data_IF_235649926303
#
_entry.id   IF_235649926303
#
_cell.length_a   1.000
_cell.length_b   1.000
_cell.length_c   1.000
_cell.angle_alpha   90.00
_cell.angle_beta   90.00
_cell.angle_gamma   90.00
#
_symmetry.space_group_name_H-M   'P 1'
#
loop_
_entity.id
_entity.type
_entity.pdbx_description
1 polymer ?
#
# COMPACT_ATOMS: atom_id res chain seq x y z
N UNK A 1 -14.77 2.81 -13.17
CA UNK A 1 -13.95 3.74 -12.10
C UNK A 1 -14.17 5.27 -12.88
N UNK A 2 -13.83 5.48 -13.65
CA UNK A 2 -14.42 6.90 -14.24
C UNK A 2 -14.92 7.76 -13.72
N UNK A 3 -16.29 7.19 -14.04
CA UNK A 3 -17.56 7.53 -13.50
C UNK A 3 -17.51 7.99 -11.92
N UNK A 4 -16.91 7.12 -11.14
CA UNK A 4 -16.76 7.44 -9.55
C UNK A 4 -16.01 9.29 -9.58
N UNK A 5 -14.68 8.56 -10.20
CA UNK A 5 -14.12 10.13 -10.16
C UNK A 5 -15.03 11.28 -10.37
N UNK A 6 -15.78 11.39 -11.77
CA UNK A 6 -16.28 11.99 -12.13
C UNK A 6 -16.99 13.03 -11.19
N UNK A 7 -17.88 11.90 -10.27
CA UNK A 7 -18.97 12.21 -9.07
C UNK A 7 -18.32 13.13 -8.06
N UNK A 8 -17.35 12.47 -8.26
CA UNK A 8 -16.54 13.15 -6.63
C UNK A 8 -16.10 14.23 -7.12
N UNK A 9 -15.73 14.88 -8.37
CA UNK A 9 -15.18 15.73 -8.57
C UNK A 9 -16.70 16.90 -9.13
N UNK A 10 -17.93 16.40 -9.54
CA UNK A 10 -18.71 17.19 -9.46
C UNK A 10 -19.44 17.55 -8.50
N UNK A 11 -19.47 16.70 -7.54
CA UNK A 11 -19.97 16.10 -6.05
C UNK A 11 -19.17 17.87 -5.11
N UNK A 12 -17.77 17.66 -5.38
CA UNK A 12 -17.13 18.33 -4.00
C UNK A 12 -16.75 20.06 -4.91
N UNK A 13 -17.20 20.21 -6.22
CA UNK A 13 -17.11 21.26 -6.83
C UNK A 13 -15.42 21.40 -7.41
N UNK A 14 -14.82 20.77 -7.63
CA UNK A 14 -13.59 20.21 -8.16
C UNK A 14 -13.44 20.65 -9.40
N UNK A 15 -12.97 21.83 -9.64
CA UNK A 15 -12.96 21.74 -11.42
C UNK A 15 -11.93 21.52 -12.08
N UNK A 16 -11.44 20.46 -12.27
CA UNK A 16 -10.46 19.87 -13.15
C UNK A 16 -10.69 18.84 -13.86
N UNK A 17 -10.44 18.80 -15.10
CA UNK A 17 -10.60 17.79 -16.35
C UNK A 17 -9.38 16.58 -16.04
N UNK A 18 -9.96 15.52 -15.58
CA UNK A 18 -9.09 14.39 -14.80
C UNK A 18 -9.29 13.30 -15.74
N UNK A 19 -8.41 12.52 -15.73
CA UNK A 19 -9.23 11.01 -16.83
C UNK A 19 -8.28 9.89 -16.14
N UNK A 20 -9.01 9.12 -15.16
CA UNK A 20 -8.19 7.96 -14.71
C UNK A 20 -7.87 7.17 -16.29
N UNK A 21 -6.80 6.40 -16.13
CA UNK A 21 -6.43 5.38 -17.03
C UNK A 21 -7.08 3.81 -16.73
N UNK A 22 -6.92 3.47 -17.88
CA UNK A 22 -7.96 1.78 -17.69
C UNK A 22 -7.37 1.31 -16.35
N UNK A 23 -6.59 0.88 -16.38
CA UNK A 23 -5.56 0.01 -15.19
C UNK A 23 -5.62 0.71 -13.97
N UNK A 24 -6.56 1.86 -13.82
CA UNK A 24 -6.07 2.83 -12.64
C UNK A 24 -4.87 3.33 -11.75
N UNK A 25 -3.87 2.70 -12.91
CA UNK A 25 -2.37 3.25 -12.30
C UNK A 25 -1.76 4.53 -12.67
N UNK A 26 -2.71 5.53 -13.09
CA UNK A 26 -2.46 6.74 -13.08
C UNK A 26 -3.74 7.64 -13.51
N UNK A 27 -3.77 8.71 -13.47
CA UNK A 27 -4.94 9.79 -13.50
C UNK A 27 -4.26 10.94 -14.47
N UNK A 28 -4.69 11.57 -15.50
CA UNK A 28 -3.98 12.75 -16.76
C UNK A 28 -5.10 13.82 -16.20
N UNK A 29 -4.25 15.14 -15.91
CA UNK A 29 -4.50 16.28 -15.49
C UNK A 29 -4.10 17.11 -16.47
N UNK A 30 -4.57 18.29 -17.25
CA UNK A 30 -3.91 18.89 -17.98
C UNK A 30 -2.64 18.27 -18.79
N UNK A 31 -3.34 17.63 -19.52
CA UNK A 31 -2.16 16.72 -20.51
C UNK A 31 -1.20 16.20 -19.71
N UNK A 32 -0.87 15.61 -18.51
CA UNK A 32 0.18 15.31 -17.48
C UNK A 32 -0.30 13.99 -16.60
N UNK A 33 0.46 12.79 -16.47
CA UNK A 33 -0.09 11.66 -15.99
C UNK A 33 0.40 11.75 -14.73
N UNK A 34 -0.19 11.46 -13.62
CA UNK A 34 -0.05 11.36 -12.33
C UNK A 34 -0.27 10.13 -11.69
N UNK A 35 0.57 9.07 -11.25
CA UNK A 35 0.79 8.01 -10.51
C UNK A 35 -0.24 8.29 -9.56
N UNK A 36 -1.23 7.48 -9.51
CA UNK A 36 -2.21 6.71 -8.51
C UNK A 36 -1.78 5.71 -7.36
N UNK A 37 -1.77 5.70 -6.20
CA UNK A 37 -1.11 5.42 -5.25
C UNK A 37 -2.61 4.45 -3.75
N UNK A 38 -2.86 3.80 -4.43
CA UNK A 38 -4.67 3.14 -3.68
C UNK A 38 -4.24 2.91 -2.29
N UNK A 39 -2.86 2.73 -2.14
CA UNK A 39 -3.13 2.23 -0.28
C UNK A 39 -2.87 3.71 0.48
N UNK A 40 -2.59 4.83 0.12
CA UNK A 40 -2.46 6.06 0.66
C UNK A 40 -4.13 6.46 1.00
N UNK A 41 -4.87 5.64 0.39
CA UNK A 41 -6.48 6.24 0.43
C UNK A 41 -7.10 4.84 1.04
N UNK A 42 -6.29 3.81 1.87
CA UNK A 42 -7.02 2.72 2.23
C UNK A 42 -6.82 2.41 3.59
N UNK A 43 -8.05 2.61 4.26
CA UNK A 43 -7.97 2.69 5.85
C UNK A 43 -7.55 2.13 6.59
N UNK A 44 -6.99 0.48 6.51
CA UNK A 44 -6.36 -0.09 7.30
C UNK A 44 -4.39 0.37 6.99
N UNK A 45 -4.08 1.08 6.28
CA UNK A 45 -2.55 1.71 6.13
C UNK A 45 -2.49 3.21 6.75
N UNK A 46 -3.51 4.12 6.71
CA UNK A 46 -3.96 5.13 7.24
C UNK A 46 -3.82 4.84 8.67
N UNK A 47 -4.61 3.64 9.21
CA UNK A 47 -4.76 3.84 10.97
C UNK A 47 -3.74 3.30 11.21
N UNK A 48 -2.61 2.32 10.27
CA UNK A 48 -1.19 1.78 10.80
C UNK A 48 -0.50 3.01 10.85
N UNK A 49 -0.46 3.90 9.81
CA UNK A 49 0.39 4.93 9.89
C UNK A 49 -0.08 6.01 11.20
N UNK A 50 -0.95 6.44 11.31
CA UNK A 50 -1.28 6.94 12.64
C UNK A 50 -1.13 6.19 13.53
N UNK A 51 -0.97 5.11 14.08
CA UNK A 51 0.15 4.31 15.08
C UNK A 51 1.09 4.78 15.38
N UNK A 52 1.87 4.50 14.52
CA UNK A 52 3.15 4.76 14.31
C UNK A 52 3.51 6.22 14.23
N UNK A 53 2.79 7.69 13.50
CA UNK A 53 3.11 8.93 13.40
C UNK A 53 2.77 9.36 14.87
N UNK A 54 1.76 8.78 15.48
CA UNK A 54 1.56 9.43 16.89
C UNK A 54 1.93 8.41 18.01
N UNK A 55 2.98 7.92 17.86
CA UNK A 55 3.97 6.73 19.19
C UNK A 55 3.13 5.90 19.59
N UNK A 56 1.70 5.55 19.66
CA UNK A 56 0.71 5.21 20.14
C UNK A 56 1.10 3.65 20.55
N UNK A 57 2.10 3.14 19.80
CA UNK A 57 2.80 1.72 19.87
C UNK A 57 4.04 1.58 20.29
N UNK A 58 5.11 2.90 20.88
CA UNK A 58 5.92 2.96 21.38
C UNK A 58 6.82 2.55 20.36
N UNK A 59 8.47 2.49 20.38
CA UNK A 59 9.71 2.89 19.18
C UNK A 59 8.93 1.38 18.04
N UNK A 60 9.46 1.53 17.35
CA UNK A 60 8.71 0.68 16.13
C UNK A 60 10.44 -0.21 15.99
N UNK A 61 10.41 -1.63 16.02
CA UNK A 61 11.43 -2.55 16.51
C UNK A 61 11.72 -2.85 14.76
N UNK A 62 10.36 -3.66 14.22
CA UNK A 62 10.50 -3.90 12.86
C UNK A 62 9.07 -4.48 12.14
N UNK A 63 9.32 -4.43 11.14
CA UNK A 63 7.67 -4.51 10.03
C UNK A 63 7.58 -5.70 9.11
N UNK A 64 6.88 -6.50 9.42
CA UNK A 64 6.85 -7.81 8.31
C UNK A 64 5.28 -7.54 7.08
N UNK A 65 5.81 -7.87 6.22
CA UNK A 65 4.74 -7.84 4.96
C UNK A 65 4.90 -8.97 4.24
N UNK A 66 3.66 -10.01 4.65
CA UNK A 66 3.43 -10.91 4.00
C UNK A 66 2.44 -10.91 2.52
N UNK A 67 2.57 -11.02 1.28
CA UNK A 67 1.59 -11.04 0.36
C UNK A 67 1.80 -11.96 -0.22
N UNK A 68 0.47 -13.14 -0.68
CA UNK A 68 0.46 -14.15 -1.65
C UNK A 68 -0.62 -13.85 -2.59
N UNK A 69 -0.17 -14.27 -4.04
CA UNK A 69 -1.15 -13.62 -4.88
C UNK A 69 -0.94 -14.97 -5.98
N UNK A 70 -1.80 -14.84 -7.01
CA UNK A 70 -2.09 -16.03 -8.27
C UNK A 70 -0.61 -16.20 -8.56
N UNK A 71 -0.61 -17.61 -8.89
CA UNK A 71 0.26 -18.11 -9.89
C UNK A 71 0.02 -17.35 -11.39
N UNK A 72 1.51 -16.66 -11.91
CA UNK A 72 1.79 -15.72 -12.97
C UNK A 72 1.71 -14.32 -12.57
N UNK A 73 1.32 -13.71 -11.46
CA UNK A 73 1.36 -12.63 -11.07
C UNK A 73 2.89 -12.23 -11.16
N UNK A 74 2.92 -10.62 -11.59
CA UNK A 74 4.40 -10.16 -11.58
C UNK A 74 5.34 -9.95 -10.13
N UNK A 75 5.72 -10.83 -9.41
CA UNK A 75 6.53 -10.42 -7.76
C UNK A 75 6.91 -8.98 -7.72
N UNK A 76 7.32 -8.42 -8.73
CA UNK A 76 7.90 -7.34 -8.84
C UNK A 76 6.53 -6.18 -8.84
N UNK A 77 5.45 -6.43 -9.47
CA UNK A 77 4.54 -5.20 -8.98
C UNK A 77 4.20 -5.06 -8.04
N UNK A 78 3.87 -6.52 -7.35
CA UNK A 78 3.51 -6.71 -6.06
C UNK A 78 4.40 -6.25 -5.01
N UNK A 79 5.54 -6.18 -5.35
CA UNK A 79 6.91 -5.60 -4.35
C UNK A 79 6.85 -4.18 -4.70
N UNK A 80 6.32 -3.34 -5.84
CA UNK A 80 6.56 -1.75 -5.73
C UNK A 80 4.90 -1.67 -5.20
N UNK A 81 3.95 -2.34 -4.73
CA UNK A 81 3.19 -2.33 -4.11
C UNK A 81 3.92 -2.16 -2.51
N UNK A 82 4.03 -3.04 -2.25
CA UNK A 82 4.48 -3.26 -0.32
C UNK A 82 5.29 -2.32 -0.20
N UNK A 83 6.60 -2.12 -0.92
CA UNK A 83 7.68 -0.67 -0.85
C UNK A 83 6.71 0.68 -0.76
N UNK A 84 6.06 0.43 -1.42
CA UNK A 84 4.72 2.03 -1.02
C UNK A 84 4.17 1.60 0.45
N UNK A 85 3.37 0.65 0.51
CA UNK A 85 2.73 0.33 1.65
C UNK A 85 3.89 0.78 3.00
N UNK A 86 5.18 0.21 2.78
CA UNK A 86 6.21 0.18 3.65
C UNK A 86 6.65 2.17 3.94
N UNK A 87 6.74 2.55 3.33
CA UNK A 87 7.03 3.80 3.06
C UNK A 87 6.42 4.91 3.17
N UNK A 88 4.82 4.62 3.13
CA UNK A 88 3.49 5.45 3.74
C UNK A 88 3.44 5.07 5.36
N UNK A 89 3.25 3.83 5.80
CA UNK A 89 2.95 3.48 7.00
C UNK A 89 4.16 3.78 7.80
N UNK A 90 4.95 3.50 7.88
CA UNK A 90 6.45 3.56 8.46
C UNK A 90 6.94 5.57 8.53
N UNK A 91 6.38 5.67 7.44
CA UNK A 91 6.80 7.47 7.22
C UNK A 91 8.23 7.74 7.03
N UNK A 92 8.79 7.02 6.50
CA UNK A 92 10.42 7.20 6.02
C UNK A 92 10.50 6.29 4.57
N UNK A 93 11.31 6.85 3.89
CA UNK A 93 12.07 5.92 2.46
C UNK A 93 12.42 5.05 2.85
N UNK A 94 12.98 3.95 1.98
CA UNK A 94 14.00 3.19 1.59
C UNK A 94 15.09 2.97 1.70
N UNK A 95 16.00 3.10 2.15
CA UNK A 95 17.88 3.25 1.82
C UNK A 95 18.21 2.14 1.17
N UNK A 96 18.26 0.95 1.94
CA UNK A 96 18.39 -0.09 1.33
C UNK A 96 17.84 -1.09 1.07
N UNK A 97 18.40 -2.19 0.09
CA UNK A 97 17.64 -3.40 -0.09
C UNK A 97 18.53 -4.74 -0.58
N UNK A 98 17.88 -5.84 0.53
CA UNK A 98 18.71 -6.89 -0.28
C UNK A 98 17.28 -8.06 -0.59
N UNK A 99 17.77 -9.11 -1.66
CA UNK A 99 16.95 -9.52 -2.42
C UNK A 99 17.31 -11.07 -2.53
N UNK A 100 16.34 -11.71 -2.31
CA UNK A 100 16.35 -13.44 -2.74
C UNK A 100 15.09 -13.77 -3.47
N UNK A 101 15.13 -14.83 -4.64
CA UNK A 101 14.16 -15.27 -5.50
C UNK A 101 14.39 -17.06 -4.78
N UNK A 102 13.08 -17.13 -4.59
CA UNK A 102 12.97 -18.56 -5.23
C UNK A 102 11.87 -19.30 -6.53
N UNK A 103 11.19 -20.77 -6.21
CA UNK A 103 10.48 -20.56 -7.60
C UNK A 103 9.08 -20.40 -7.21
N UNK A 104 8.46 -18.80 -7.83
CA UNK A 104 7.42 -18.49 -7.83
C UNK A 104 6.89 -17.40 -6.17
N UNK A 105 8.60 -17.31 -5.53
CA UNK A 105 8.62 -16.39 -4.18
C UNK A 105 9.58 -15.40 -4.35
N UNK A 106 10.01 -14.21 -3.37
CA UNK A 106 10.47 -13.53 -3.19
C UNK A 106 10.94 -13.18 -2.18
N UNK A 107 11.75 -12.54 -0.97
CA UNK A 107 11.84 -12.11 -0.19
C UNK A 107 12.74 -10.97 -0.31
N UNK A 108 12.17 -9.77 0.95
CA UNK A 108 13.44 -8.82 0.44
C UNK A 108 13.59 -8.53 2.26
N UNK A 109 14.21 -8.23 2.33
CA UNK A 109 15.07 -7.28 3.43
C UNK A 109 15.54 -5.51 3.14
N UNK A 110 14.40 -4.93 3.63
CA UNK A 110 14.04 -2.92 3.43
C UNK A 110 14.97 -2.46 4.63
N UNK A 111 16.14 -1.65 4.84
CA UNK A 111 16.35 -0.66 5.37
C UNK A 111 15.54 0.63 5.30
N UNK A 112 14.83 1.12 6.00
CA UNK A 112 14.78 2.71 6.14
C UNK A 112 15.83 4.06 6.47
N UNK A 113 15.96 4.77 6.40
CA UNK A 113 16.35 6.06 6.81
C UNK A 113 15.82 5.92 8.01
N UNK A 114 14.58 5.75 8.84
CA UNK A 114 14.46 6.08 10.25
C UNK A 114 15.02 4.75 11.00
N UNK A 115 15.88 3.83 10.35
CA UNK A 115 16.63 2.46 10.80
C UNK A 115 15.39 1.42 11.11
N UNK A 116 13.91 1.72 10.62
CA UNK A 116 12.87 0.15 10.46
C UNK A 116 13.88 -0.73 9.33
N UNK A 117 13.60 -1.78 9.81
CA UNK A 117 14.20 -3.05 9.05
C UNK A 117 12.67 -3.54 8.80
N UNK A 118 12.35 -3.92 7.48
CA UNK A 118 11.10 -4.33 7.10
C UNK A 118 11.73 -5.65 6.24
N UNK A 119 10.82 -6.31 6.43
CA UNK A 119 11.05 -7.95 5.46
C UNK A 119 9.96 -8.40 4.85
N UNK A 120 9.69 -8.52 3.53
CA UNK A 120 8.80 -8.13 2.66
C UNK A 120 8.74 -9.38 2.12
N UNK A 121 7.53 -10.60 1.98
CA UNK A 121 7.23 -12.01 1.60
C UNK A 121 6.62 -12.22 0.91
N UNK A 122 6.86 -12.30 -0.50
CA UNK A 122 5.90 -12.53 -1.64
C UNK A 122 6.26 -14.13 -2.44
N UNK A 123 4.90 -14.52 -2.29
CA UNK A 123 4.55 -15.81 -2.82
C UNK A 123 3.59 -15.53 -4.16
N UNK A 124 3.85 -16.39 -5.19
CA UNK A 124 2.85 -16.18 -6.30
C UNK A 124 2.67 -17.55 -6.51
N UNK A 125 1.76 -18.01 -5.98
CA UNK A 125 1.69 -19.64 -5.64
C UNK A 125 0.13 -19.89 -5.82
N UNK A 126 -1.15 -18.86 -5.75
CA UNK A 126 -2.62 -19.01 -5.18
C UNK A 126 -2.72 -19.50 -6.62
N UNK A 127 -3.94 -20.48 -6.70
CA UNK A 127 -4.83 -20.58 -7.69
C UNK A 127 -5.72 -19.68 -8.22
N UNK A 128 -6.63 -19.84 -9.13
CA UNK A 128 -7.50 -19.01 -9.75
C UNK A 128 -8.97 -18.95 -8.47
N UNK A 129 -8.53 -20.14 -7.86
CA UNK A 129 -10.27 -19.96 -7.06
C UNK A 129 -9.53 -19.31 -5.36
N UNK A 130 -8.81 -18.88 -5.01
CA UNK A 130 -8.10 -18.94 -3.96
C UNK A 130 -8.26 -17.48 -4.04
N UNK A 131 -8.48 -16.26 -2.50
CA UNK A 131 -8.25 -15.30 -2.83
C UNK A 131 -6.78 -14.71 -2.33
N UNK A 132 -6.68 -13.55 -2.95
CA UNK A 132 -4.83 -13.00 -2.16
C UNK A 132 -5.30 -12.74 -0.85
N UNK A 133 -3.84 -12.96 -0.56
CA UNK A 133 -3.53 -12.54 1.23
C UNK A 133 -2.08 -11.53 1.26
N UNK A 134 -2.92 -10.63 1.89
CA UNK A 134 -1.73 -9.41 2.45
C UNK A 134 -1.98 -9.87 3.81
N UNK A 135 -0.71 -9.66 4.67
CA UNK A 135 -0.89 -8.89 6.19
C UNK A 135 0.42 -8.21 6.50
N UNK A 136 -0.17 -7.09 6.94
CA UNK A 136 1.09 -5.76 7.57
C UNK A 136 1.03 -6.27 9.19
N UNK A 137 2.90 -6.21 9.56
CA UNK A 137 2.14 -6.18 10.97
C UNK A 137 3.56 -5.33 11.62
N UNK A 138 3.13 -4.29 12.20
CA UNK A 138 4.25 -3.87 12.88
C UNK A 138 4.86 -4.15 14.14
N UNK A 139 6.01 -4.96 14.55
CA UNK A 139 6.14 -5.54 16.15
C UNK A 139 7.07 -4.41 16.82
N UNK A 140 7.03 -3.53 17.52
CA UNK A 140 7.38 -2.49 18.90
C UNK A 140 8.07 -3.10 20.00
N UNK A 141 8.12 -2.03 20.60
CA UNK A 141 8.62 -2.57 22.17
C UNK A 141 7.57 -2.78 23.09
N UNK A 142 6.45 -1.90 22.61
CA UNK A 142 5.54 -2.46 23.44
C UNK A 142 4.26 -3.16 23.32
N UNK A 143 4.44 -4.09 22.07
CA UNK A 143 3.65 -5.13 21.38
C UNK A 143 3.76 -4.70 19.82
N UNK A 144 2.51 -5.45 19.31
CA UNK A 144 2.25 -5.57 18.32
C UNK A 144 1.24 -4.60 17.59
N UNK A 145 1.14 -4.17 15.95
CA UNK A 145 0.15 -3.83 15.42
C UNK A 145 -0.15 -4.00 13.94
N UNK A 146 -1.46 -4.75 13.53
CA UNK A 146 -1.32 -5.17 12.41
C UNK A 146 -2.85 -5.11 11.83
N UNK A 147 -3.02 -5.37 10.85
CA UNK A 147 -4.22 -4.80 9.79
C UNK A 147 -4.46 -6.14 9.82
N UNK A 148 -4.72 -6.98 10.26
CA UNK A 148 -5.18 -8.73 9.96
C UNK A 148 -5.37 -9.05 11.37
N UNK A 149 -6.39 -9.55 12.22
CA UNK A 149 -6.86 -10.03 13.20
C UNK A 149 -6.48 -11.79 12.89
N UNK A 150 -5.75 -12.17 14.25
CA UNK A 150 -5.49 -13.57 14.14
C UNK A 150 -6.77 -14.42 13.99
N UNK A 151 -7.63 -14.23 13.85
CA UNK A 151 -8.93 -14.83 13.87
C UNK A 151 -9.27 -14.60 12.46
N UNK A 152 -9.06 -15.40 11.71
CA UNK A 152 -9.25 -15.51 9.75
C UNK A 152 -11.26 -15.68 9.82
N UNK A 153 -11.74 -16.02 10.73
CA UNK A 153 -13.27 -15.83 10.74
C UNK A 153 -13.63 -14.26 10.72
N UNK A 154 -13.28 -14.05 11.02
CA UNK A 154 -13.89 -12.47 10.59
C UNK A 154 -13.11 -11.30 9.77
N UNK A 155 -14.18 -10.41 8.44
CA UNK A 155 -14.10 -10.27 7.92
C UNK A 155 -12.99 -8.89 7.73
N UNK A 156 -11.85 -8.40 6.68
CA UNK A 156 -10.79 -7.71 7.29
C UNK A 156 -11.30 -6.17 7.28
N UNK A 157 -11.85 -5.88 6.54
CA UNK A 157 -13.01 -4.77 6.51
C UNK A 157 -13.59 -4.37 7.90
N UNK A 158 -13.72 -5.47 8.56
CA UNK A 158 -14.62 -5.02 9.59
C UNK A 158 -13.54 -4.04 11.52
N UNK A 159 -14.64 -3.19 11.81
CA UNK A 159 -13.78 -2.72 12.87
C UNK A 159 -14.71 -3.76 14.12
N UNK A 160 -13.69 -3.79 15.06
CA UNK A 160 -14.34 -4.70 16.45
C UNK A 160 -14.53 -4.05 17.52
N UNK A 161 -15.13 -4.04 18.10
CA UNK A 161 -15.53 -3.55 19.33
C UNK A 161 -15.67 -4.70 20.59
N UNK A 162 -14.72 -4.65 21.27
CA UNK A 162 -14.61 -5.70 22.30
C UNK A 162 -14.72 -4.67 23.89
N UNK A 163 -16.07 -5.34 24.29
CA UNK A 163 -16.35 -5.01 25.90
C UNK A 163 -17.79 -5.79 26.27
N UNK A 164 -18.65 -5.25 27.24
CA UNK A 164 -19.11 -5.91 27.41
C UNK A 164 -20.22 -6.70 26.58
N UNK A 165 -20.60 -6.58 25.34
CA UNK A 165 -21.05 -6.83 24.01
C UNK A 165 -19.99 -6.56 22.99
N UNK A 166 -19.75 -7.87 22.21
CA UNK A 166 -18.51 -7.04 21.02
C UNK A 166 -19.49 -7.27 20.00
N UNK A 167 -19.16 -6.72 19.04
CA UNK A 167 -20.23 -6.04 17.55
C UNK A 167 -18.73 -5.60 16.78
N UNK A 168 -19.05 -6.04 15.66
CA UNK A 168 -18.66 -5.98 14.35
C UNK A 168 -19.04 -5.29 13.06
N UNK A 169 -18.58 -4.30 12.73
CA UNK A 169 -18.80 -3.01 11.75
C UNK A 169 -18.02 -3.13 10.40
N UNK A 170 -19.05 -3.61 9.32
CA UNK A 170 -17.96 -3.48 8.10
C UNK A 170 -17.59 -2.25 7.61
N UNK A 171 -17.32 -1.85 6.78
CA UNK A 171 -17.52 0.12 6.60
C UNK A 171 -17.61 -0.26 4.92
N UNK A 172 -19.02 0.66 5.02
CA UNK A 172 -19.49 0.72 3.76
C UNK A 172 -18.98 2.24 2.68
N UNK A 173 -18.42 2.66 1.83
CA UNK A 173 -18.32 3.70 1.26
C UNK A 173 -19.57 4.24 0.69
N UNK A 174 -20.63 4.70 1.39
CA UNK A 174 -21.62 5.46 1.11
C UNK A 174 -21.80 6.10 -0.69
N UNK A 175 -20.63 6.52 -0.99
CA UNK A 175 -20.49 7.52 -2.09
C UNK A 175 -20.02 6.71 -3.57
N UNK A 176 -19.03 5.92 -2.96
CA UNK A 176 -18.81 5.03 -4.28
C UNK A 176 -19.66 3.88 -3.69
N UNK A 177 -20.41 3.44 -3.46
CA UNK A 177 -21.49 2.10 -3.72
C UNK A 177 -21.61 1.55 -4.79
N UNK A 178 -21.47 0.07 -4.61
CA UNK A 178 -20.82 -0.56 -5.56
C UNK A 178 -19.67 -1.05 -6.52
N UNK A 179 -18.39 -0.19 -6.13
CA UNK A 179 -17.25 -0.07 -6.54
C UNK A 179 -16.76 -0.96 -5.28
N UNK A 180 -16.18 -1.67 -5.88
CA UNK A 180 -14.60 -3.15 -4.90
C UNK A 180 -13.85 -2.34 -4.28
N UNK A 181 -13.16 -2.42 -2.91
CA UNK A 181 -12.15 -1.78 -2.47
C UNK A 181 -10.97 -0.94 -2.93
N UNK A 182 -10.50 -1.71 -3.95
CA UNK A 182 -9.56 -1.48 -4.88
C UNK A 182 -10.04 0.32 -5.47
N UNK A 183 -11.02 -0.25 -6.44
CA UNK A 183 -11.44 0.65 -6.82
C UNK A 183 -11.73 1.74 -6.26
N UNK A 184 -12.72 1.92 -5.45
CA UNK A 184 -12.63 2.76 -4.19
C UNK A 184 -11.84 3.62 -3.56
N UNK A 185 -10.94 2.92 -3.34
CA UNK A 185 -9.32 3.62 -2.81
C UNK A 185 -8.49 4.46 -3.84
N UNK A 186 -8.73 3.41 -5.23
CA UNK A 186 -8.13 4.30 -6.61
C UNK A 186 -9.10 5.72 -7.09
N UNK A 187 -10.22 5.35 -7.05
CA UNK A 187 -10.90 6.42 -7.55
C UNK A 187 -10.95 7.64 -5.95
N UNK A 188 -10.46 7.71 -4.98
CA UNK A 188 -10.36 8.36 -3.85
C UNK A 188 -8.53 9.20 -3.88
N UNK A 189 -7.81 8.24 -4.08
CA UNK A 189 -6.47 8.97 -4.46
C UNK A 189 -6.55 10.22 -5.96
N UNK A 190 -7.17 9.05 -6.55
CA UNK A 190 -6.88 9.72 -7.83
C UNK A 190 -7.80 11.49 -7.81
N UNK A 191 -8.67 11.23 -7.11
CA UNK A 191 -9.67 12.91 -6.42
C UNK A 191 -8.80 13.34 -5.82
N UNK A 192 -7.73 12.60 -4.41
CA UNK A 192 -7.37 13.54 -3.98
C UNK A 192 -5.60 14.19 -5.05
N UNK A 193 -5.31 13.68 -6.30
CA UNK A 193 -4.68 14.22 -6.80
C UNK A 193 -5.12 15.60 -7.76
N UNK A 194 -6.56 15.01 -7.71
CA UNK A 194 -6.94 16.08 -8.95
C UNK A 194 -7.51 17.61 -7.96
N UNK A 195 -7.81 17.10 -6.47
CA UNK A 195 -7.95 18.10 -5.96
C UNK A 195 -6.49 18.92 -5.44
N UNK A 196 -5.35 18.60 -5.52
CA UNK A 196 -4.36 19.14 -4.61
C UNK A 196 -2.92 19.21 -5.56
N UNK A 197 -2.33 20.23 -5.75
CA UNK A 197 -1.63 20.11 -6.42
C UNK A 197 0.26 19.54 -5.92
N UNK A 198 -0.04 19.23 -4.31
CA UNK A 198 0.86 19.23 -4.00
C UNK A 198 0.64 17.85 -3.47
N UNK A 199 -0.60 17.32 -3.83
CA UNK A 199 -0.66 15.44 -3.99
C UNK A 199 0.29 14.91 -5.14
N UNK A 200 -0.15 15.91 -6.13
CA UNK A 200 0.51 15.40 -7.19
C UNK A 200 1.81 15.29 -7.15
N UNK A 201 2.97 16.14 -7.24
CA UNK A 201 3.76 16.42 -6.49
C UNK A 201 4.61 14.83 -5.87
N UNK A 202 3.75 15.31 -4.76
CA UNK A 202 4.31 14.22 -3.73
C UNK A 202 4.19 12.66 -4.13
N UNK A 203 3.09 12.13 -4.99
CA UNK A 203 2.80 11.28 -5.51
C UNK A 203 4.21 10.92 -6.72
N UNK A 204 4.01 11.98 -7.76
CA UNK A 204 5.39 11.64 -8.67
C UNK A 204 6.59 10.82 -7.85
N UNK A 205 7.08 11.76 -6.81
CA UNK A 205 8.39 11.49 -6.14
C UNK A 205 8.59 10.43 -5.41
N UNK A 206 7.35 9.82 -5.09
CA UNK A 206 7.04 8.56 -3.91
C UNK A 206 7.33 7.94 -5.24
N UNK A 207 6.62 7.79 -6.12
CA UNK A 207 6.84 6.57 -7.42
C UNK A 207 7.66 6.28 -8.02
N UNK A 208 8.53 7.48 -8.28
CA UNK A 208 10.00 7.38 -8.49
C UNK A 208 10.85 6.63 -8.22
N UNK A 209 10.73 6.89 -6.41
CA UNK A 209 11.62 6.52 -5.33
C UNK A 209 11.19 5.10 -5.02
N UNK A 210 10.52 4.68 -5.72
CA UNK A 210 9.76 3.02 -5.61
C UNK A 210 10.20 1.69 -6.43
N UNK A 211 9.79 3.07 -7.60
CA UNK A 211 10.83 2.49 -8.61
C UNK A 211 11.76 2.01 -8.54
N UNK A 212 12.80 3.17 -8.05
CA UNK A 212 14.29 3.14 -7.58
C UNK A 212 14.28 1.91 -6.44
N UNK A 213 13.71 1.46 -5.64
CA UNK A 213 13.80 0.37 -5.08
C UNK A 213 13.60 -0.93 -5.36
N UNK A 214 12.50 -0.94 -6.29
CA UNK A 214 12.39 -2.07 -7.43
C UNK A 214 13.40 -2.28 -8.35
N UNK A 215 13.73 -1.45 -8.77
CA UNK A 215 15.47 -1.52 -9.73
C UNK A 215 16.21 -2.19 -8.71
N UNK A 216 16.54 -1.71 -7.32
CA UNK A 216 17.37 -2.10 -6.74
C UNK A 216 17.38 -3.38 -6.44
N UNK A 217 16.22 -4.04 -5.66
CA UNK A 217 15.88 -5.22 -5.32
C UNK A 217 15.90 -5.82 -6.64
N UNK A 218 15.63 -5.71 -8.09
CA UNK A 218 16.17 -6.88 -9.09
C UNK A 218 18.18 -7.07 -9.22
N UNK A 219 18.94 -5.73 -9.03
CA UNK A 219 19.98 -5.80 -9.06
C UNK A 219 20.32 -6.35 -7.74
N UNK A 220 19.92 -6.31 -6.38
CA UNK A 220 20.25 -7.44 -5.61
C UNK A 220 20.07 -8.32 -5.45
N UNK A 221 19.24 -8.93 -6.58
CA UNK A 221 19.36 -10.32 -7.02
C UNK A 221 20.47 -11.34 -8.01
N UNK A 222 20.62 -10.39 -8.24
CA UNK A 222 21.97 -10.63 -9.58
C UNK A 222 23.15 -10.91 -8.86
N UNK A 223 22.99 -9.44 -8.13
CA UNK A 223 24.27 -9.66 -7.07
C UNK A 223 24.74 -10.27 -6.03
N UNK A 224 23.53 -10.88 -5.09
CA UNK A 224 23.44 -11.77 -4.04
C UNK A 224 23.85 -10.79 -2.84
N UNK A 225 23.83 -9.06 -3.49
CA UNK A 225 24.75 -8.22 -2.38
C UNK A 225 23.65 -7.69 -1.71
N UNK A 226 23.86 -6.62 -0.41
CA UNK A 226 23.01 -5.54 -0.23
C UNK A 226 23.45 -4.01 -1.66
N UNK A 227 21.67 -3.60 -1.79
CA UNK A 227 22.03 -2.73 -2.59
C UNK A 227 21.68 -1.38 -1.98
N UNK A 228 22.27 -0.21 -1.88
CA UNK A 228 22.10 1.14 -1.58
C UNK A 228 21.23 1.75 -2.26
N UNK A 229 20.70 2.81 -1.82
CA UNK A 229 19.64 3.84 -2.71
C UNK A 229 20.29 4.86 -2.37
N UNK A 230 21.01 5.53 -3.98
CA UNK A 230 21.24 7.06 -3.86
C UNK A 230 20.05 8.06 -3.06
N UNK A 231 20.64 8.81 -2.50
CA UNK A 231 19.32 10.14 -1.93
C UNK A 231 19.44 10.85 -3.02
#
# INVERSE_FOLDING_TARGET
MQKGLKYLLDKYSVNVDATLSEDGKSVKIDGEDFPVLPWESERRFIELRNLVTLGRVGNMCTYRIGHTVKVGTDVFETLEREIGILEFTVNSKAKEIFSIRGKGTMNCIVETENGCVCTIEIGATLTEDEPEVDKHEIITDCGVACDRVVDTQIPQSSIYVRGNKSATYTDTDAELYGYSELQINTIRNAFAIAKDKGVRASNKEKYEHIKKVVAAAKKSLDTLENIALEA
#
